data_IF_677854410647
#
_entry.id   IF_677854410647
#
_cell.length_a   1.000
_cell.length_b   1.000
_cell.length_c   1.000
_cell.angle_alpha   90.00
_cell.angle_beta   90.00
_cell.angle_gamma   90.00
#
_symmetry.space_group_name_H-M   'P 1'
#
loop_
_entity.id
_entity.type
_entity.pdbx_description
1 polymer ?
#
# COMPACT_ATOMS: atom_id res chain seq x y z
N UNK A 1 -29.04 43.48 -32.32
CA UNK A 1 -27.45 43.05 -31.32
C UNK A 1 -27.77 43.52 -29.26
N UNK A 2 -27.90 44.81 -29.02
CA UNK A 2 -28.06 45.18 -27.79
C UNK A 2 -29.02 44.19 -26.91
N UNK A 3 -30.51 44.00 -27.04
CA UNK A 3 -31.34 42.88 -26.59
C UNK A 3 -30.58 41.60 -26.45
N UNK A 4 -30.03 41.16 -27.65
CA UNK A 4 -29.66 39.81 -27.25
C UNK A 4 -28.68 39.36 -26.73
N UNK A 5 -27.48 40.52 -26.43
CA UNK A 5 -26.65 40.47 -25.94
C UNK A 5 -26.85 40.69 -24.14
N UNK A 6 -27.98 41.60 -23.53
CA UNK A 6 -28.19 41.56 -22.30
C UNK A 6 -29.23 40.31 -21.61
N UNK A 7 -29.68 39.89 -23.15
CA UNK A 7 -30.68 38.51 -22.85
C UNK A 7 -29.63 37.01 -22.50
N UNK A 8 -28.41 37.07 -23.34
CA UNK A 8 -27.44 36.35 -23.33
C UNK A 8 -26.66 36.19 -21.80
N UNK A 9 -26.39 37.32 -21.52
CA UNK A 9 -25.46 38.14 -19.85
C UNK A 9 -26.61 37.71 -18.98
N UNK A 10 -27.81 38.06 -19.28
CA UNK A 10 -28.85 37.83 -17.69
C UNK A 10 -28.96 36.13 -17.62
N UNK A 11 -29.04 35.43 -18.88
CA UNK A 11 -28.76 33.67 -18.92
C UNK A 11 -27.91 33.30 -18.23
N UNK A 12 -26.24 33.80 -18.85
CA UNK A 12 -25.39 33.53 -18.05
C UNK A 12 -24.98 33.64 -16.47
N UNK A 13 -25.66 34.72 -16.30
CA UNK A 13 -25.86 35.13 -14.57
C UNK A 13 -26.37 34.43 -13.59
N UNK A 14 -27.70 33.84 -14.60
CA UNK A 14 -28.70 33.29 -13.91
C UNK A 14 -28.16 31.11 -13.65
N UNK A 15 -27.56 31.40 -14.68
CA UNK A 15 -26.59 29.91 -14.77
C UNK A 15 -25.67 29.78 -13.46
N UNK A 16 -24.84 30.48 -13.78
CA UNK A 16 -23.94 30.97 -12.29
C UNK A 16 -24.43 31.32 -11.24
N UNK A 17 -25.38 31.64 -10.97
CA UNK A 17 -26.07 31.43 -9.70
C UNK A 17 -26.84 30.22 -9.16
N UNK A 18 -27.10 29.42 -10.31
CA UNK A 18 -27.92 28.26 -9.59
C UNK A 18 -26.86 27.76 -9.37
N UNK A 19 -25.58 27.22 -10.17
CA UNK A 19 -24.69 26.89 -9.98
C UNK A 19 -23.82 26.89 -8.35
N UNK A 20 -23.63 28.35 -8.13
CA UNK A 20 -23.36 28.70 -7.03
C UNK A 20 -24.61 28.31 -5.82
N UNK A 21 -25.38 28.55 -6.32
CA UNK A 21 -26.65 28.51 -4.98
C UNK A 21 -26.45 26.72 -4.97
N UNK A 22 -26.45 25.73 -5.70
CA UNK A 22 -26.56 24.42 -5.66
C UNK A 22 -25.08 23.60 -5.03
N UNK A 23 -23.86 24.48 -5.69
CA UNK A 23 -22.71 24.03 -4.64
C UNK A 23 -22.75 24.60 -3.06
N UNK A 24 -23.61 25.75 -2.92
CA UNK A 24 -23.27 26.53 -1.81
C UNK A 24 -24.56 25.25 -0.60
N UNK A 25 -25.70 24.91 -1.09
CA UNK A 25 -26.21 23.45 -0.84
C UNK A 25 -25.58 22.52 -0.77
N UNK A 26 -24.86 21.56 -1.58
CA UNK A 26 -24.10 20.59 -1.26
C UNK A 26 -23.25 20.82 0.04
N UNK A 27 -22.61 21.98 -0.06
CA UNK A 27 -21.76 22.07 1.02
C UNK A 27 -22.56 22.25 2.46
N UNK A 28 -23.52 22.81 2.25
CA UNK A 28 -24.60 22.88 3.50
C UNK A 28 -25.07 21.48 3.94
N UNK A 29 -24.67 20.47 3.10
CA UNK A 29 -25.95 19.47 3.28
C UNK A 29 -24.93 18.74 4.04
N UNK A 30 -23.59 18.85 4.46
CA UNK A 30 -22.17 17.72 4.86
C UNK A 30 -22.20 16.70 3.66
N UNK A 31 -22.16 17.02 2.43
CA UNK A 31 -21.90 15.69 1.51
C UNK A 31 -20.59 16.07 1.30
N UNK A 32 -19.88 17.00 1.75
CA UNK A 32 -18.34 17.36 1.33
C UNK A 32 -17.88 16.94 2.92
N UNK A 33 -16.81 16.09 2.62
CA UNK A 33 -15.59 16.21 3.92
C UNK A 33 -14.86 15.32 3.75
N UNK A 34 -13.77 14.91 4.25
CA UNK A 34 -12.52 14.20 4.10
C UNK A 34 -12.79 12.86 4.12
N UNK A 35 -12.55 12.05 2.81
CA UNK A 35 -13.23 10.78 2.67
C UNK A 35 -12.23 9.29 3.08
N UNK A 36 -11.13 9.52 4.20
CA UNK A 36 -9.92 8.80 4.31
C UNK A 36 -10.77 7.30 5.05
N UNK A 37 -10.21 6.57 4.32
CA UNK A 37 -10.68 5.38 5.26
C UNK A 37 -9.14 5.00 5.77
N UNK A 38 -9.26 5.11 7.22
CA UNK A 38 -7.90 4.60 8.43
C UNK A 38 -8.31 3.51 8.10
N UNK A 39 -7.09 2.54 9.19
CA UNK A 39 -6.75 1.06 8.88
C UNK A 39 -7.58 -0.07 9.45
N UNK A 40 -9.06 0.48 9.97
CA UNK A 40 -9.94 -0.17 10.86
C UNK A 40 -9.72 -0.72 12.02
N UNK A 41 -10.15 -1.63 12.08
CA UNK A 41 -10.10 -1.62 13.92
C UNK A 41 -10.24 -3.76 13.83
N UNK A 42 -9.33 -4.02 14.20
CA UNK A 42 -8.78 -5.20 15.12
C UNK A 42 -9.98 -5.87 15.99
N UNK A 43 -10.95 -6.74 15.31
CA UNK A 43 -12.05 -7.18 16.46
C UNK A 43 -12.20 -8.55 16.86
N UNK A 44 -11.18 -9.28 16.18
CA UNK A 44 -10.74 -10.95 16.91
C UNK A 44 -10.25 -11.18 18.33
N UNK A 45 -10.80 -12.02 18.92
CA UNK A 45 -9.78 -12.55 19.67
C UNK A 45 -8.51 -13.41 19.52
N UNK A 46 -7.51 -13.68 20.55
CA UNK A 46 -6.54 -14.90 19.33
C UNK A 46 -7.22 -16.41 19.56
N UNK A 47 -6.94 -16.74 18.51
CA UNK A 47 -7.42 -18.46 18.70
C UNK A 47 -6.76 -18.90 19.88
N UNK A 48 -7.26 -19.96 20.62
CA UNK A 48 -6.57 -20.96 21.08
C UNK A 48 -5.52 -22.03 19.50
N UNK A 49 -4.37 -22.03 20.09
CA UNK A 49 -3.53 -22.46 19.63
C UNK A 49 -3.22 -23.71 20.48
N UNK A 50 -3.50 -25.20 18.99
CA UNK A 50 -3.95 -26.11 19.58
C UNK A 50 -2.80 -26.73 19.96
N UNK A 51 -2.67 -27.73 21.31
CA UNK A 51 -1.57 -28.47 21.57
C UNK A 51 -0.85 -29.03 21.44
N UNK A 52 0.88 -28.40 20.09
CA UNK A 52 1.77 -28.92 19.26
C UNK A 52 1.61 -30.44 19.41
N UNK A 53 0.94 -31.40 18.77
CA UNK A 53 1.18 -32.92 19.15
C UNK A 53 1.90 -33.31 19.61
N UNK A 54 2.11 -34.13 20.42
CA UNK A 54 3.17 -35.49 20.92
C UNK A 54 3.42 -35.80 19.62
N UNK A 55 4.56 -35.79 19.20
CA UNK A 55 4.95 -36.74 17.78
C UNK A 55 4.07 -38.19 18.59
N UNK A 56 3.52 -38.74 17.25
CA UNK A 56 3.24 -40.30 17.38
C UNK A 56 4.17 -41.20 18.13
N UNK A 57 3.70 -42.23 19.12
CA UNK A 57 4.46 -42.95 19.83
C UNK A 57 4.96 -43.34 18.71
N UNK A 58 6.96 -42.88 18.97
CA UNK A 58 7.54 -43.84 18.18
C UNK A 58 8.62 -43.00 17.15
N UNK A 59 7.57 -41.64 16.67
CA UNK A 59 8.25 -40.48 15.92
C UNK A 59 9.20 -40.21 17.32
N UNK A 60 10.25 -39.44 16.46
CA UNK A 60 11.12 -38.92 17.09
C UNK A 60 10.63 -37.40 17.43
N UNK A 61 11.18 -36.89 18.60
CA UNK A 61 10.23 -35.42 18.89
C UNK A 61 10.58 -34.97 17.94
N UNK A 62 9.73 -34.18 17.44
CA UNK A 62 9.38 -33.07 16.08
C UNK A 62 10.60 -32.13 16.25
N UNK A 63 11.77 -32.28 15.99
CA UNK A 63 12.58 -31.06 16.44
C UNK A 63 12.44 -29.90 15.33
N UNK A 64 11.30 -29.69 14.30
CA UNK A 64 10.89 -29.09 12.91
C UNK A 64 9.15 -28.96 13.09
N UNK A 65 9.06 -27.27 13.20
CA UNK A 65 7.14 -27.34 13.35
C UNK A 65 6.99 -26.58 11.55
N UNK A 66 6.46 -27.26 11.19
CA UNK A 66 5.80 -26.95 9.50
C UNK A 66 4.93 -25.44 10.50
N UNK A 67 4.95 -24.45 9.47
CA UNK A 67 4.06 -23.14 9.59
C UNK A 67 3.70 -22.82 8.19
N UNK A 68 2.68 -22.55 8.25
CA UNK A 68 1.84 -21.99 6.89
C UNK A 68 1.73 -20.19 7.15
N UNK A 69 2.50 -19.65 6.13
CA UNK A 69 1.92 -18.46 5.86
C UNK A 69 2.02 -17.83 4.62
N UNK A 70 1.56 -16.36 4.19
CA UNK A 70 1.33 -15.38 3.44
C UNK A 70 2.48 -14.33 3.90
N UNK A 71 3.40 -14.23 2.59
CA UNK A 71 4.52 -13.02 2.70
C UNK A 71 4.25 -11.98 1.38
N UNK A 72 2.28 -12.14 1.49
CA UNK A 72 2.12 -10.93 -0.14
C UNK A 72 1.05 -10.40 0.19
N UNK A 73 0.43 -9.94 1.13
CA UNK A 73 -1.06 -9.65 1.52
C UNK A 73 -1.49 -8.12 1.17
N UNK A 74 -2.25 -7.73 0.39
CA UNK A 74 -2.41 -6.48 -0.08
C UNK A 74 -3.98 -6.02 0.79
N UNK A 75 -3.95 -4.69 0.95
CA UNK A 75 -5.41 -4.25 1.60
C UNK A 75 -5.99 -2.85 0.72
N UNK A 76 -6.98 -2.10 1.05
CA UNK A 76 -7.49 -1.07 0.37
C UNK A 76 -6.48 0.39 0.58
N UNK A 77 -5.18 -0.23 1.32
CA UNK A 77 -4.38 1.07 1.24
C UNK A 77 -3.94 0.90 -0.26
N UNK A 78 -3.33 -0.20 -0.82
CA UNK A 78 -2.97 -0.17 -2.07
C UNK A 78 -4.29 0.30 -3.24
N UNK A 79 -3.46 1.16 -4.30
CA UNK A 79 -4.84 1.34 -5.29
C UNK A 79 -5.05 0.03 -6.24
N UNK A 80 -4.53 -1.03 -5.74
CA UNK A 80 -4.53 -2.09 -6.47
C UNK A 80 -6.42 -3.14 -6.21
N UNK A 81 -6.08 -3.00 -4.83
CA UNK A 81 -6.73 -3.83 -3.93
C UNK A 81 -8.04 -2.87 -3.85
N UNK A 82 -7.59 -1.51 -3.56
CA UNK A 82 -9.04 -0.56 -3.69
C UNK A 82 -9.35 -0.14 -4.85
N UNK A 83 -9.26 -0.30 -6.22
CA UNK A 83 -9.72 -0.67 -7.91
C UNK A 83 -10.91 -1.68 -7.56
N UNK A 84 -9.96 -3.12 -6.93
CA UNK A 84 -11.04 -4.26 -6.92
C UNK A 84 -11.77 -4.19 -5.95
N UNK A 85 -11.66 -3.47 -4.66
CA UNK A 85 -12.70 -3.55 -4.27
C UNK A 85 -14.27 -2.09 -4.68
N UNK A 86 -13.85 -1.46 -5.38
CA UNK A 86 -15.27 -0.63 -5.85
C UNK A 86 -16.19 -1.81 -6.35
N UNK A 87 -17.07 -1.13 -6.48
CA UNK A 87 -18.71 -1.83 -7.20
C UNK A 87 -18.55 -2.08 -8.48
N UNK A 88 -17.94 -0.95 -8.91
CA UNK A 88 -17.55 -1.14 -10.54
C UNK A 88 -17.13 -2.49 -11.06
N UNK A 89 -15.69 -2.67 -10.16
CA UNK A 89 -15.02 -4.26 -10.63
C UNK A 89 -15.62 -5.01 -9.83
N UNK A 90 -17.21 -5.09 -9.18
CA UNK A 90 -18.05 -6.47 -8.84
C UNK A 90 -17.22 -6.28 -7.21
N UNK A 91 -16.17 -5.74 -6.64
CA UNK A 91 -15.69 -5.84 -5.32
C UNK A 91 -16.85 -5.86 -4.48
N UNK A 92 -16.57 -6.55 -3.03
CA UNK A 92 -17.48 -6.29 -2.42
C UNK A 92 -16.94 -5.52 -1.14
N UNK A 93 -16.29 -4.50 -1.44
CA UNK A 93 -15.99 -3.24 -0.13
C UNK A 93 -14.33 -3.06 -0.28
N UNK A 94 -14.21 -2.73 1.06
CA UNK A 94 -12.96 -2.10 1.44
C UNK A 94 -12.49 -2.90 2.71
N UNK A 95 -11.29 -3.58 2.21
CA UNK A 95 -10.56 -4.23 3.32
C UNK A 95 -9.64 -3.25 4.02
N UNK A 96 -9.85 -2.62 4.73
CA UNK A 96 -8.81 -2.00 5.49
C UNK A 96 -7.57 -2.99 6.24
N UNK A 97 -5.83 -2.64 6.43
CA UNK A 97 -5.03 -3.66 7.35
C UNK A 97 -5.52 -4.45 8.77
N UNK A 98 -6.74 -3.85 9.25
CA UNK A 98 -7.31 -5.01 10.48
C UNK A 98 -7.80 -5.95 9.84
N UNK A 99 -8.27 -5.93 8.85
CA UNK A 99 -9.33 -7.25 8.21
C UNK A 99 -8.56 -7.85 7.39
N UNK A 100 -7.16 -7.55 7.41
CA UNK A 100 -6.03 -8.75 7.00
C UNK A 100 -5.58 -9.72 8.19
N UNK A 101 -5.57 -8.59 9.07
CA UNK A 101 -5.15 -9.32 10.50
C UNK A 101 -6.49 -10.11 11.04
N UNK A 102 -7.51 -10.22 11.08
CA UNK A 102 -8.95 -10.69 11.77
C UNK A 102 -9.17 -11.90 10.74
N UNK A 103 -8.87 -12.19 9.14
CA UNK A 103 -8.83 -12.63 8.22
C UNK A 103 -7.64 -13.72 8.08
N UNK A 104 -6.49 -13.25 8.14
CA UNK A 104 -5.35 -14.05 8.21
C UNK A 104 -5.07 -14.70 9.41
N UNK A 105 -5.82 -14.77 10.49
CA UNK A 105 -6.03 -15.33 11.82
C UNK A 105 -7.35 -16.27 11.77
N UNK A 106 -8.63 -16.05 11.88
CA UNK A 106 -9.80 -16.58 12.18
C UNK A 106 -10.19 -17.37 10.31
N UNK A 107 -10.12 -17.13 9.21
CA UNK A 107 -10.81 -17.35 8.16
C UNK A 107 -9.79 -18.31 7.17
N UNK A 108 -7.93 -17.88 7.01
CA UNK A 108 -6.80 -18.66 6.52
C UNK A 108 -6.88 -19.22 7.47
N UNK A 109 -6.60 -19.23 8.63
CA UNK A 109 -6.10 -19.93 9.99
C UNK A 109 -4.61 -19.57 9.65
N UNK A 110 -3.52 -18.65 9.10
CA UNK A 110 -2.54 -18.44 9.27
C UNK A 110 -1.37 -18.73 10.18
N UNK A 111 -0.31 -18.78 10.49
CA UNK A 111 0.59 -18.84 11.61
C UNK A 111 1.41 -17.85 11.30
N UNK A 112 1.50 -17.09 9.79
CA UNK A 112 2.10 -15.75 9.92
C UNK A 112 1.41 -15.39 8.88
N UNK A 113 1.81 -13.70 8.20
CA UNK A 113 2.14 -12.92 7.29
C UNK A 113 2.50 -12.07 7.63
N UNK A 114 2.79 -11.18 6.06
CA UNK A 114 3.65 -9.98 5.92
C UNK A 114 2.18 -9.27 5.26
N UNK A 115 2.13 -7.99 5.68
CA UNK A 115 1.69 -6.88 4.93
C UNK A 115 2.76 -6.00 4.22
N UNK A 116 1.82 -6.14 2.85
CA UNK A 116 3.00 -5.70 1.55
C UNK A 116 1.74 -4.93 0.51
N UNK A 117 1.43 -3.55 1.32
CA UNK A 117 0.77 -3.14 0.48
C UNK A 117 1.99 -1.74 -0.36
N UNK A 118 1.32 -1.94 -1.52
CA UNK A 118 2.33 -0.80 -2.60
C UNK A 118 2.70 0.33 -2.19
N UNK A 119 3.93 0.64 -2.10
CA UNK A 119 4.64 1.41 -1.74
C UNK A 119 4.55 3.06 -2.21
N UNK A 120 4.21 2.89 -3.62
CA UNK A 120 3.66 3.67 -3.96
C UNK A 120 1.99 4.34 -3.33
N UNK A 121 1.47 3.52 -3.04
CA UNK A 121 0.10 3.52 -2.50
C UNK A 121 0.14 4.08 -1.03
N UNK A 122 1.48 3.94 -0.15
CA UNK A 122 1.02 4.78 0.95
C UNK A 122 2.23 5.47 1.31
N UNK A 123 1.55 6.83 1.78
CA UNK A 123 2.20 7.89 2.52
C UNK A 123 2.33 7.84 3.76
N UNK A 124 3.09 8.86 4.48
CA UNK A 124 3.69 8.49 5.79
C UNK A 124 2.81 8.66 6.67
N UNK A 125 1.57 8.93 6.83
CA UNK A 125 0.31 8.30 7.74
C UNK A 125 -0.01 7.19 7.18
N UNK A 126 -0.49 6.49 6.07
CA UNK A 126 -0.71 5.22 6.04
C UNK A 126 0.47 4.10 6.29
N UNK A 127 1.47 4.69 6.34
CA UNK A 127 3.13 3.93 6.48
C UNK A 127 2.99 3.32 8.03
N UNK A 128 2.87 4.50 8.63
CA UNK A 128 2.52 4.63 10.59
C UNK A 128 1.37 3.50 10.51
N UNK A 129 0.40 3.69 10.14
CA UNK A 129 -1.01 2.98 10.08
C UNK A 129 -1.13 1.55 9.99
N UNK A 130 -0.46 1.13 8.97
CA UNK A 130 0.41 -0.26 8.54
C UNK A 130 1.38 -0.84 9.89
N UNK A 131 2.48 -0.08 9.99
CA UNK A 131 3.02 -0.40 11.01
C UNK A 131 2.20 -0.75 11.92
N UNK A 132 1.56 0.31 12.99
CA UNK A 132 0.88 0.28 14.03
C UNK A 132 -0.19 -0.69 13.98
N UNK A 133 -1.00 -1.06 12.75
CA UNK A 133 -1.70 -2.32 12.80
C UNK A 133 -0.89 -3.61 12.95
N UNK A 134 0.00 -3.70 12.42
CA UNK A 134 0.98 -4.99 12.41
C UNK A 134 1.31 -5.44 14.41
N UNK A 135 1.68 -3.81 14.67
CA UNK A 135 1.83 -4.29 16.39
C UNK A 135 0.77 -4.54 16.91
N UNK A 136 -0.53 -3.96 16.58
CA UNK A 136 -1.69 -4.33 17.09
C UNK A 136 -2.66 -5.52 17.09
N UNK A 137 -2.14 -5.99 15.90
CA UNK A 137 -2.28 -7.68 15.68
C UNK A 137 -1.24 -8.73 16.31
N UNK A 138 0.21 -8.37 16.53
CA UNK A 138 0.82 -9.06 17.41
C UNK A 138 0.58 -8.79 18.85
N UNK A 139 0.36 -8.15 19.30
CA UNK A 139 -0.29 -7.43 20.65
C UNK A 139 -1.22 -8.39 21.38
N UNK A 140 -2.21 -8.76 20.23
CA UNK A 140 -3.12 -9.93 20.67
C UNK A 140 -2.92 -11.52 20.09
N UNK A 141 -1.63 -11.55 20.01
CA UNK A 141 -1.28 -13.11 19.94
C UNK A 141 -1.12 -14.12 20.60
N UNK A 142 -1.04 -13.72 22.26
CA UNK A 142 -1.06 -14.58 23.49
C UNK A 142 0.20 -14.57 23.75
N UNK A 143 0.67 -15.58 24.07
CA UNK A 143 2.07 -16.53 24.22
C UNK A 143 3.16 -15.99 23.42
N UNK A 144 3.89 -15.13 23.63
CA UNK A 144 5.09 -14.46 23.17
C UNK A 144 6.01 -15.69 22.59
N UNK A 145 5.99 -16.59 22.98
CA UNK A 145 7.45 -17.96 23.14
C UNK A 145 6.09 -18.82 21.77
N UNK A 146 5.17 -18.67 21.86
CA UNK A 146 4.05 -19.76 21.14
C UNK A 146 2.75 -19.07 20.67
N UNK A 147 2.58 -18.03 19.66
CA UNK A 147 1.89 -16.54 19.35
C UNK A 147 0.85 -17.55 18.60
N UNK A 148 -0.36 -17.39 18.49
CA UNK A 148 -1.19 -17.91 17.25
C UNK A 148 -0.94 -17.62 16.12
N UNK A 149 -0.84 -16.26 15.75
CA UNK A 149 -0.24 -15.40 14.60
C UNK A 149 0.83 -14.33 14.62
N UNK A 150 2.02 -14.50 13.69
CA UNK A 150 3.04 -13.74 13.66
C UNK A 150 2.96 -12.31 12.21
N UNK A 151 2.77 -11.22 12.33
CA UNK A 151 2.40 -10.46 11.60
C UNK A 151 4.12 -9.87 11.11
N UNK A 152 4.85 -9.45 10.31
CA UNK A 152 5.86 -8.67 9.43
C UNK A 152 5.12 -7.65 8.94
N UNK A 153 5.71 -6.58 9.28
CA UNK A 153 5.55 -4.99 8.79
C UNK A 153 6.50 -5.25 7.20
N UNK A 154 5.67 -5.08 6.22
CA UNK A 154 6.08 -4.50 5.00
C UNK A 154 5.89 -3.82 3.65
N UNK A 155 6.44 -3.62 2.92
CA UNK A 155 5.81 -3.40 1.60
C UNK A 155 5.97 -3.86 0.41
N UNK A 156 5.49 -4.20 -0.62
CA UNK A 156 5.87 -4.25 -2.20
C UNK A 156 6.39 -3.19 -2.79
N UNK A 157 7.22 -3.40 -3.56
CA UNK A 157 8.51 -2.14 -3.97
C UNK A 157 8.01 -3.14 -5.91
N UNK A 158 6.97 -1.84 -6.25
CA UNK A 158 6.37 -2.48 -7.44
C UNK A 158 6.79 -2.05 -8.87
N UNK A 159 7.93 -2.57 -9.10
CA UNK A 159 8.86 -2.01 -10.93
C UNK A 159 8.09 -2.51 -12.41
N UNK A 160 7.52 -2.02 -12.72
CA UNK A 160 7.26 -1.95 -14.43
C UNK A 160 8.36 -0.81 -15.23
N UNK A 161 8.99 -2.22 -16.55
CA UNK A 161 9.83 -1.39 -17.28
C UNK A 161 9.10 -1.66 -18.58
N UNK A 162 9.01 -0.66 -19.61
CA UNK A 162 8.31 0.06 -20.89
C UNK A 162 9.02 -1.64 -21.94
N UNK A 163 10.04 -1.75 -21.57
CA UNK A 163 10.73 -2.96 -22.67
C UNK A 163 11.41 -3.95 -21.23
N UNK A 164 11.77 -5.28 -21.67
CA UNK A 164 12.45 -6.58 -21.34
C UNK A 164 13.36 -5.58 -20.36
N UNK A 165 14.37 -5.42 -20.79
CA UNK A 165 16.00 -4.58 -20.10
C UNK A 165 14.88 -3.99 -19.08
N UNK A 166 14.50 -2.99 -19.22
CA UNK A 166 14.38 -1.91 -18.19
C UNK A 166 12.77 -2.70 -17.00
N UNK A 167 12.87 -3.60 -17.34
CA UNK A 167 11.86 -4.14 -16.43
C UNK A 167 12.18 -5.51 -15.33
N UNK A 168 12.38 -5.13 -14.33
CA UNK A 168 12.93 -5.96 -13.20
C UNK A 168 12.09 -5.86 -12.18
N UNK A 169 10.25 -6.13 -12.80
CA UNK A 169 9.31 -6.90 -11.47
C UNK A 169 9.43 -6.63 -10.10
N UNK A 170 8.68 -7.19 -9.10
CA UNK A 170 8.43 -6.79 -8.44
C UNK A 170 9.18 -7.27 -6.89
N UNK A 171 9.18 -6.71 -5.30
CA UNK A 171 9.72 -7.87 -4.74
C UNK A 171 9.34 -7.03 -3.53
N UNK A 172 8.76 -7.75 -2.47
CA UNK A 172 8.33 -7.48 -1.10
C UNK A 172 9.52 -7.22 -0.29
N UNK A 173 9.44 -6.16 0.56
CA UNK A 173 10.61 -5.73 1.13
C UNK A 173 9.92 -6.50 2.89
N UNK A 174 10.18 -6.88 3.90
CA UNK A 174 9.61 -7.26 4.62
C UNK A 174 10.74 -7.08 5.62
N UNK A 175 10.16 -6.48 7.36
CA UNK A 175 11.36 -6.32 8.16
C UNK A 175 10.33 -7.48 9.26
N UNK A 176 11.90 -7.69 10.21
CA UNK A 176 12.23 -8.65 11.14
C UNK A 176 11.16 -8.42 12.15
N UNK A 177 11.65 -6.90 12.91
CA UNK A 177 11.52 -6.31 13.65
C UNK A 177 9.95 -5.86 13.09
N UNK A 178 9.54 -5.01 14.66
CA UNK A 178 8.02 -3.66 14.55
C UNK A 178 8.75 -2.54 15.34
N UNK A 179 9.90 -2.95 16.18
CA UNK A 179 10.35 -1.69 16.81
C UNK A 179 10.83 -0.52 15.52
N UNK A 180 10.40 1.50 16.42
CA UNK A 180 10.74 2.37 15.81
C UNK A 180 12.15 2.22 14.81
N UNK A 181 12.81 1.75 15.08
CA UNK A 181 14.07 1.21 14.66
C UNK A 181 14.25 -0.02 14.23
N UNK A 182 13.59 -0.79 13.79
CA UNK A 182 13.59 -2.15 13.55
C UNK A 182 12.84 -1.85 11.95
N UNK A 183 12.12 -0.73 11.81
CA UNK A 183 11.27 -0.93 10.24
C UNK A 183 12.08 0.55 9.78
N UNK A 184 11.60 0.42 8.41
CA UNK A 184 11.61 1.71 7.61
C UNK A 184 10.82 3.13 7.81
N UNK A 185 11.62 3.98 8.06
CA UNK A 185 10.85 5.06 8.37
C UNK A 185 9.74 5.43 7.30
N UNK A 186 10.18 4.83 6.27
CA UNK A 186 9.37 5.30 5.18
C UNK A 186 9.62 3.90 3.91
N UNK A 187 8.33 3.78 3.37
CA UNK A 187 8.96 2.42 2.54
C UNK A 187 9.34 3.61 0.77
N UNK A 188 9.81 2.79 0.15
CA UNK A 188 10.61 3.01 -1.11
C UNK A 188 9.47 2.20 -2.47
N UNK A 189 9.34 3.42 -2.91
CA UNK A 189 8.76 2.62 -4.26
C UNK A 189 9.36 2.56 -5.32
N UNK A 190 9.28 2.18 -6.72
CA UNK A 190 9.64 2.25 -7.82
C UNK A 190 9.69 3.35 -8.69
N UNK A 191 8.56 4.44 -9.08
CA UNK A 191 8.04 5.33 -9.77
C UNK A 191 8.73 6.49 -9.64
N UNK A 192 8.95 6.88 -11.18
CA UNK A 192 10.07 8.23 -11.40
C UNK A 192 9.61 9.12 -11.00
N UNK A 193 11.13 9.50 -10.27
CA UNK A 193 10.98 11.15 -9.28
C UNK A 193 10.01 12.53 -9.96
N UNK A 194 9.41 12.03 -11.28
CA UNK A 194 8.77 13.39 -12.01
C UNK A 194 6.94 12.60 -12.46
N UNK A 195 7.31 11.51 -11.81
CA UNK A 195 5.35 10.93 -11.88
C UNK A 195 4.33 11.65 -11.14
N UNK A 196 4.94 12.50 -10.09
CA UNK A 196 3.93 13.01 -9.37
C UNK A 196 3.41 14.59 -9.96
N UNK A 197 4.42 15.39 -10.81
CA UNK A 197 4.44 16.18 -11.33
C UNK A 197 3.77 16.43 -12.95
N UNK A 198 3.58 14.73 -13.39
CA UNK A 198 2.66 14.49 -14.31
C UNK A 198 1.53 14.03 -13.74
N UNK A 199 1.01 14.00 -12.72
CA UNK A 199 -0.18 14.11 -11.90
C UNK A 199 -0.92 15.08 -11.38
N UNK A 200 -0.67 15.99 -11.60
CA UNK A 200 -1.00 17.67 -11.06
C UNK A 200 -1.59 18.02 -12.30
N UNK A 201 -2.98 18.84 -11.80
CA UNK A 201 -3.97 19.68 -12.47
C UNK A 201 -4.67 18.74 -13.31
N UNK A 202 -5.29 17.64 -12.10
CA UNK A 202 -6.92 16.62 -12.44
C UNK A 202 -7.75 17.29 -11.32
N UNK A 203 -8.14 18.76 -11.44
CA UNK A 203 -8.31 19.43 -10.15
C UNK A 203 -10.13 18.52 -10.25
N UNK A 204 -10.37 18.21 -11.02
CA UNK A 204 -11.54 17.21 -10.76
C UNK A 204 -11.59 15.90 -9.70
N UNK A 205 -10.82 15.84 -9.87
CA UNK A 205 -10.01 14.60 -8.66
C UNK A 205 -10.28 14.83 -7.54
N UNK A 206 -9.68 16.16 -7.29
CA UNK A 206 -9.87 17.07 -5.82
C UNK A 206 -11.48 17.38 -5.59
N UNK A 207 -12.11 17.66 -6.70
CA UNK A 207 -13.59 17.96 -6.34
C UNK A 207 -14.09 16.41 -6.13
N UNK A 208 -14.06 15.34 -6.73
CA UNK A 208 -14.79 14.33 -6.87
C UNK A 208 -14.33 13.44 -5.49
N UNK A 209 -13.05 13.48 -4.80
CA UNK A 209 -12.87 13.38 -3.28
C UNK A 209 -13.38 13.87 -2.29
N UNK A 210 -14.15 15.03 -2.71
CA UNK A 210 -14.82 15.64 -1.32
C UNK A 210 -16.39 16.33 -1.68
N UNK A 211 -17.02 14.75 -2.39
CA UNK A 211 -18.37 14.62 -2.59
C UNK A 211 -18.75 12.98 -2.07
N UNK A 212 -19.26 12.84 -0.68
CA UNK A 212 -19.38 12.12 -0.05
C UNK A 212 -20.54 11.13 -0.81
N UNK A 213 -21.65 11.85 -1.06
CA UNK A 213 -22.53 10.92 -2.19
C UNK A 213 -22.22 10.01 -3.25
N UNK A 214 -20.74 9.80 -3.50
CA UNK A 214 -19.76 8.85 -4.31
C UNK A 214 -19.90 7.71 -3.35
N UNK A 215 -19.93 7.79 -2.37
CA UNK A 215 -18.98 7.18 -1.22
C UNK A 215 -17.88 6.31 -1.46
N UNK A 216 -18.09 4.83 -1.52
CA UNK A 216 -16.42 4.54 -1.82
C UNK A 216 -15.80 4.80 -2.97
N UNK A 217 -16.07 5.98 -4.14
CA UNK A 217 -15.37 6.25 -5.09
C UNK A 217 -14.98 7.66 -4.35
N UNK A 218 -15.50 8.34 -3.65
CA UNK A 218 -14.98 10.06 -2.80
C UNK A 218 -13.65 8.98 -2.24
N UNK A 219 -13.70 7.81 -1.82
CA UNK A 219 -12.98 7.81 -0.58
C UNK A 219 -11.31 7.33 -2.03
N UNK A 220 -11.65 6.40 -2.69
CA UNK A 220 -10.79 6.24 -3.82
C UNK A 220 -10.04 7.41 -5.04
N UNK A 221 -10.99 8.84 -5.06
CA UNK A 221 -10.15 9.72 -5.44
C UNK A 221 -9.43 10.77 -4.33
N UNK A 222 -10.04 10.64 -3.44
CA UNK A 222 -9.14 11.24 -2.29
C UNK A 222 -7.81 10.22 -1.93
N UNK A 223 -7.60 9.11 -2.04
CA UNK A 223 -6.43 8.17 -2.22
C UNK A 223 -5.77 8.79 -3.42
N UNK A 224 -5.83 8.96 -4.57
CA UNK A 224 -5.64 9.42 -5.63
C UNK A 224 -4.98 10.89 -5.82
N UNK A 225 -5.80 11.32 -5.32
CA UNK A 225 -5.27 12.96 -4.80
C UNK A 225 -4.71 13.10 -4.25
N UNK A 226 -4.22 12.21 -3.20
CA UNK A 226 -3.20 12.33 -2.07
C UNK A 226 -1.76 12.00 -2.26
N UNK A 227 -2.05 10.56 -3.29
CA UNK A 227 -0.62 10.03 -4.14
C UNK A 227 -0.22 11.69 -4.86
N UNK A 228 -1.13 12.06 -5.66
CA UNK A 228 -0.37 12.68 -6.75
C UNK A 228 -0.03 13.84 -5.37
N UNK A 229 -0.18 14.15 -4.97
CA UNK A 229 0.30 16.09 -3.90
C UNK A 229 1.74 15.48 -3.30
N UNK A 230 1.93 13.99 -3.14
CA UNK A 230 3.31 13.78 -2.05
C UNK A 230 4.40 14.11 -2.67
N UNK A 231 5.38 14.67 -2.07
CA UNK A 231 6.55 15.08 -2.60
C UNK A 231 7.80 14.29 -2.81
N UNK A 232 7.99 13.93 -3.72
CA UNK A 232 9.59 13.36 -4.31
C UNK A 232 10.38 13.45 -2.78
N UNK A 233 10.95 12.46 -2.79
CA UNK A 233 12.25 12.87 -1.81
C UNK A 233 13.60 13.54 -2.85
N UNK A 234 14.59 14.45 -2.22
CA UNK A 234 15.77 14.67 -2.81
C UNK A 234 16.69 13.55 -3.41
N UNK A 235 16.77 13.27 -4.74
CA UNK A 235 17.47 12.05 -5.25
C UNK A 235 19.19 12.30 -4.65
N UNK A 236 19.82 10.93 -4.51
CA UNK A 236 21.27 10.82 -4.33
C UNK A 236 21.24 10.70 -2.57
N UNK A 237 20.47 11.48 -1.78
CA UNK A 237 20.65 11.62 -0.42
C UNK A 237 20.07 9.89 0.53
N UNK A 238 21.18 10.28 1.29
CA UNK A 238 20.79 8.82 2.08
C UNK A 238 19.94 8.92 2.76
N UNK A 239 19.44 7.73 3.23
CA UNK A 239 17.91 7.35 3.78
C UNK A 239 17.75 7.52 4.60
N UNK A 240 18.90 7.53 5.74
CA UNK A 240 19.10 7.88 7.00
C UNK A 240 18.44 9.62 7.00
N UNK A 241 19.14 10.60 6.36
CA UNK A 241 18.95 11.87 6.09
C UNK A 241 17.45 12.65 5.76
N UNK A 242 17.04 11.45 4.96
CA UNK A 242 16.05 12.29 4.36
C UNK A 242 14.24 12.28 5.41
N UNK A 243 14.17 13.58 4.76
CA UNK A 243 13.04 13.84 5.80
C UNK A 243 11.61 12.67 5.80
N UNK A 244 11.09 12.73 6.85
CA UNK A 244 9.73 11.71 6.53
C UNK A 244 8.72 11.48 6.08
N UNK A 245 8.39 12.95 5.96
CA UNK A 245 7.64 13.60 4.81
C UNK A 245 7.54 13.41 3.60
N UNK A 246 7.95 12.47 2.67
CA UNK A 246 8.93 12.62 1.40
C UNK A 246 8.23 10.89 0.84
N UNK A 247 8.21 11.13 -0.83
CA UNK A 247 8.11 9.58 -1.44
C UNK A 247 9.19 9.37 -1.66
N UNK A 248 10.26 8.36 -0.64
CA UNK A 248 11.12 7.55 -1.16
C UNK A 248 11.23 6.62 -2.44
N UNK A 249 11.79 6.78 -3.29
CA UNK A 249 12.10 5.81 -4.67
C UNK A 249 13.32 5.38 -4.87
N UNK A 250 13.08 4.03 -5.69
CA UNK A 250 14.49 3.69 -6.48
C UNK A 250 13.75 3.36 -7.58
N UNK A 251 14.36 3.19 -8.76
CA UNK A 251 13.48 2.61 -10.12
C UNK A 251 14.31 1.76 -10.89
N UNK A 252 15.74 1.09 -9.67
CA UNK A 252 16.07 -0.13 -9.80
C UNK A 252 16.41 -0.98 -8.84
N UNK A 253 16.26 -2.27 -8.74
CA UNK A 253 17.03 -3.13 -7.64
C UNK A 253 18.30 -2.70 -6.80
N UNK A 254 19.30 -2.25 -8.02
CA UNK A 254 20.96 -1.81 -7.23
C UNK A 254 20.08 0.03 -6.55
N UNK A 255 19.30 0.42 -7.09
CA UNK A 255 18.96 1.73 -6.43
C UNK A 255 18.21 1.09 -4.95
N UNK A 256 17.44 0.25 -4.72
CA UNK A 256 16.55 -0.25 -3.58
C UNK A 256 17.33 -0.93 -2.59
N UNK A 257 18.39 -1.47 -3.31
CA UNK A 257 19.38 -2.36 -2.45
C UNK A 257 20.56 -1.43 -1.51
N UNK A 258 20.84 -0.79 -2.68
CA UNK A 258 21.87 0.19 -1.90
C UNK A 258 21.11 1.20 -0.96
N UNK A 259 19.70 1.83 -0.73
CA UNK A 259 18.84 2.41 -0.24
C UNK A 259 18.67 1.51 1.50
N UNK A 260 18.45 -0.20 1.11
CA UNK A 260 18.00 -0.84 1.76
C UNK A 260 19.74 -1.05 3.02
N UNK A 261 20.29 -0.94 2.17
CA UNK A 261 21.75 -1.02 3.24
C UNK A 261 22.23 0.04 3.57
N UNK A 262 21.94 1.22 3.85
CA UNK A 262 22.08 2.38 3.72
C UNK A 262 21.08 2.37 5.29
N UNK A 263 20.11 1.82 5.28
CA UNK A 263 19.10 2.26 6.19
C UNK A 263 19.81 1.56 7.43
N UNK A 264 20.34 0.23 7.17
CA UNK A 264 21.49 -0.63 8.37
C UNK A 264 20.46 -1.69 8.98
N UNK A 265 19.06 -1.64 8.48
CA UNK A 265 17.97 -2.84 8.72
C UNK A 265 18.17 -4.31 8.16
N UNK A 266 17.70 -5.22 9.27
CA UNK A 266 17.47 -6.45 8.65
C UNK A 266 16.36 -6.37 7.88
N UNK A 267 16.33 -6.87 6.36
CA UNK A 267 15.18 -6.87 5.62
C UNK A 267 15.54 -8.14 5.13
N UNK A 268 14.33 -8.73 4.57
CA UNK A 268 14.01 -9.94 3.49
C UNK A 268 13.32 -9.40 2.66
N UNK A 269 13.78 -9.78 1.36
CA UNK A 269 13.65 -9.01 -0.20
C UNK A 269 13.27 -10.45 -0.76
N UNK A 270 11.89 -10.46 -1.10
CA UNK A 270 11.39 -11.74 -1.72
C UNK A 270 10.82 -11.00 -3.51
N UNK A 271 11.67 -11.85 -4.45
CA UNK A 271 11.35 -10.95 -5.48
C UNK A 271 10.03 -12.21 -5.98
N UNK A 272 9.27 -11.39 -7.11
CA UNK A 272 7.78 -12.24 -7.48
C UNK A 272 6.96 -11.84 -8.82
N UNK A 273 7.48 -10.32 -8.92
CA UNK A 273 7.21 -9.87 -9.97
C UNK A 273 6.96 -10.08 -11.33
N UNK A 274 7.66 -10.94 -11.63
CA UNK A 274 7.64 -11.62 -12.95
C UNK A 274 6.88 -12.31 -13.18
N UNK A 275 6.01 -13.33 -12.69
CA UNK A 275 4.89 -14.00 -13.28
C UNK A 275 3.80 -13.19 -13.26
N UNK A 276 3.51 -12.75 -13.03
CA UNK A 276 2.06 -11.49 -13.17
C UNK A 276 2.29 -11.10 -14.63
N UNK A 277 1.78 -11.82 -15.20
CA UNK A 277 2.21 -11.52 -16.67
C UNK A 277 0.94 -10.76 -17.68
N UNK A 278 0.55 -9.26 -17.34
CA UNK A 278 -0.71 -8.58 -17.06
C UNK A 278 0.77 -7.24 -17.19
N UNK A 279 1.88 -7.12 -16.53
CA UNK A 279 2.55 -5.82 -16.48
C UNK A 279 4.26 -6.18 -17.30
N UNK A 280 4.56 -7.64 -17.36
CA UNK A 280 5.87 -7.84 -17.80
C UNK A 280 5.84 -7.97 -19.31
N UNK A 281 6.88 -7.01 -20.22
CA UNK A 281 7.01 -6.76 -21.67
C UNK A 281 7.16 -8.38 -22.10
N UNK A 282 6.56 -8.32 -23.14
CA UNK A 282 7.30 -9.79 -24.40
C UNK A 282 8.74 -9.88 -24.29
N UNK A 283 9.29 -10.57 -23.79
CA UNK A 283 10.49 -11.37 -23.61
C UNK A 283 11.23 -11.06 -22.29
N UNK A 284 10.80 -10.35 -21.12
CA UNK A 284 11.03 -10.16 -20.32
C UNK A 284 11.81 -11.64 -19.44
N UNK A 285 12.70 -11.12 -18.56
CA UNK A 285 13.54 -12.47 -18.23
C UNK A 285 13.87 -12.22 -16.86
N UNK A 286 13.80 -13.30 -16.17
CA UNK A 286 13.82 -13.61 -14.83
C UNK A 286 15.43 -12.97 -14.32
N UNK A 287 16.82 -13.32 -15.03
CA UNK A 287 17.81 -13.04 -14.94
C UNK A 287 18.02 -11.43 -15.14
N UNK A 288 17.28 -10.78 -15.71
CA UNK A 288 17.45 -9.13 -15.45
C UNK A 288 17.39 -8.37 -14.19
N UNK A 289 16.36 -9.18 -13.09
CA UNK A 289 16.93 -8.80 -11.63
C UNK A 289 17.46 -9.60 -10.76
N UNK A 290 18.82 -10.26 -11.40
CA UNK A 290 19.59 -10.92 -11.00
C UNK A 290 21.25 -10.72 -11.42
N UNK A 291 21.39 -10.26 -12.35
CA UNK A 291 22.58 -9.86 -12.84
C UNK A 291 22.82 -8.26 -12.87
N UNK A 292 23.74 -8.09 -12.90
CA UNK A 292 24.55 -6.60 -12.86
C UNK A 292 24.39 -5.71 -11.60
N UNK A 293 24.55 -6.69 -10.60
CA UNK A 293 23.93 -5.67 -8.94
C UNK A 293 22.63 -5.76 -8.93
N UNK A 294 21.69 -6.05 -9.74
CA UNK A 294 20.62 -5.48 -9.18
C UNK A 294 19.51 -6.95 -8.40
N UNK A 295 20.82 -7.60 -7.66
CA UNK A 295 20.36 -8.60 -6.59
C UNK A 295 21.47 -8.51 -5.33
N UNK A 296 20.85 -8.72 -4.03
CA UNK A 296 22.06 -9.31 -3.16
C UNK A 296 21.27 -9.87 -2.33
N UNK A 297 22.73 -10.98 -2.74
CA UNK A 297 22.26 -12.33 -1.69
C UNK A 297 22.24 -11.95 -0.36
N UNK A 298 22.20 -11.03 0.24
CA UNK A 298 22.38 -10.91 2.01
C UNK A 298 20.88 -10.52 2.31
N UNK A 299 19.95 -9.93 1.44
CA UNK A 299 19.12 -9.55 1.69
C UNK A 299 17.88 -10.47 0.75
N UNK A 300 18.17 -10.42 -0.48
CA UNK A 300 17.14 -11.52 -1.54
C UNK A 300 17.04 -12.93 -0.84
N UNK A 301 15.49 -13.58 -1.41
CA UNK A 301 15.68 -15.15 -1.17
C UNK A 301 15.15 -15.61 -2.15
#
# INVERSE_FOLDING_TARGET
>A
MRRLLAWVAGSALALVAAIAIAAALLVASGTCGESDRGPGTIAGPPRPVPPRAPAADGAAPAERLVLFGDLHVHTTFSIDAFLQGLPLFGGEGAHPPADACDFARHCAQLDFFSLNDHAESLWPERWKESVETVRQCNARAGDASDPDLVVYAGYEWTQVGATPETHFGHKNVIFRGTGDDEVARRPIDALPDDVNARARGLDVVETLAGIDALGMYSDFFFTIDRLARKRTCEAGVDTRALPDDCRENATTPRALFEKLAQSGLETLVIPHGLAWGEHAPVGARLDAQLLDGQHDPARQR
#
